data_IF_237000328712
#
_entry.id   IF_237000328712
#
_cell.length_a   1.000
_cell.length_b   1.000
_cell.length_c   1.000
_cell.angle_alpha   90.00
_cell.angle_beta   90.00
_cell.angle_gamma   90.00
#
_symmetry.space_group_name_H-M   'P 1'
#
loop_
_entity.id
_entity.type
_entity.pdbx_description
1 polymer ?
#
# COMPACT_ATOMS: atom_id res chain seq x y z
N UNK A 1 39.97 -20.90 30.30
CA UNK A 1 38.90 -21.64 29.68
C UNK A 1 37.66 -20.20 29.44
N UNK A 2 37.51 -20.18 28.83
CA UNK A 2 36.42 -18.90 28.17
C UNK A 2 35.35 -19.66 28.42
N UNK A 3 34.46 -18.88 29.02
CA UNK A 3 32.76 -19.72 28.43
C UNK A 3 32.39 -18.22 27.64
N UNK A 4 32.47 -19.02 26.81
CA UNK A 4 31.37 -18.57 25.39
C UNK A 4 30.05 -18.23 25.40
N UNK A 5 30.02 -17.04 25.97
CA UNK A 5 28.35 -16.60 26.36
C UNK A 5 27.37 -16.54 24.98
N UNK A 6 26.18 -17.48 25.28
CA UNK A 6 25.62 -17.40 24.09
C UNK A 6 25.11 -16.04 23.22
N UNK A 7 24.98 -15.36 22.03
CA UNK A 7 25.27 -14.52 21.75
C UNK A 7 23.46 -14.46 21.34
N UNK A 8 23.43 -13.21 21.49
CA UNK A 8 21.45 -12.35 21.29
C UNK A 8 21.52 -13.14 19.77
N UNK A 9 22.01 -13.06 18.36
CA UNK A 9 21.37 -13.64 18.00
C UNK A 9 20.85 -15.29 17.63
N UNK A 10 22.07 -16.14 18.46
CA UNK A 10 21.83 -17.76 18.50
C UNK A 10 20.54 -17.35 19.79
N UNK A 11 20.12 -17.06 20.44
CA UNK A 11 19.15 -16.98 21.19
C UNK A 11 17.80 -16.63 20.14
N UNK A 12 18.05 -15.59 19.37
CA UNK A 12 16.35 -15.15 18.70
C UNK A 12 16.54 -16.23 17.56
N UNK A 13 17.63 -16.90 17.06
CA UNK A 13 17.13 -18.22 16.37
C UNK A 13 16.81 -19.41 16.80
N UNK A 14 16.97 -19.40 17.79
CA UNK A 14 16.49 -20.31 19.03
C UNK A 14 15.02 -20.83 19.53
N UNK A 15 14.26 -19.35 19.47
CA UNK A 15 12.95 -18.53 19.50
C UNK A 15 12.68 -18.94 18.51
N UNK A 16 13.56 -18.43 17.29
CA UNK A 16 12.47 -18.78 15.93
C UNK A 16 11.86 -19.86 15.53
N UNK A 17 12.77 -21.18 16.00
CA UNK A 17 12.75 -22.68 15.86
C UNK A 17 12.02 -23.27 16.72
N UNK A 18 12.19 -22.65 17.81
CA UNK A 18 10.89 -23.06 18.91
C UNK A 18 9.41 -22.91 18.86
N UNK A 19 8.95 -22.03 18.30
CA UNK A 19 7.28 -22.01 17.95
C UNK A 19 6.63 -22.27 16.27
N UNK A 20 7.03 -23.82 16.03
CA UNK A 20 6.95 -24.75 15.38
C UNK A 20 5.81 -25.88 15.94
N UNK A 21 5.11 -25.07 16.69
CA UNK A 21 3.57 -25.97 16.65
C UNK A 21 2.43 -25.25 16.79
N UNK A 22 1.64 -25.45 15.78
CA UNK A 22 0.16 -25.02 15.46
C UNK A 22 -0.01 -23.74 14.30
N UNK A 23 1.08 -23.05 13.85
CA UNK A 23 0.72 -21.91 12.75
C UNK A 23 0.85 -22.47 11.10
N UNK A 24 1.21 -23.90 11.16
CA UNK A 24 1.81 -23.45 9.96
C UNK A 24 0.55 -23.58 8.45
N UNK A 25 -0.93 -23.75 9.04
CA UNK A 25 -1.80 -23.43 7.94
C UNK A 25 -1.81 -22.04 8.31
N UNK A 26 -2.16 -21.12 9.18
CA UNK A 26 -2.64 -19.69 9.26
C UNK A 26 -1.36 -19.08 8.32
N UNK A 27 0.02 -19.23 8.53
CA UNK A 27 1.27 -18.93 7.71
C UNK A 27 1.12 -19.20 6.48
N UNK A 28 0.79 -20.21 6.33
CA UNK A 28 0.34 -20.63 4.81
C UNK A 28 -0.79 -19.52 4.28
N UNK A 29 -1.80 -19.31 4.63
CA UNK A 29 -2.81 -18.84 4.50
C UNK A 29 -2.54 -17.42 4.44
N UNK A 30 -2.13 -16.42 5.39
CA UNK A 30 -1.55 -15.72 4.84
C UNK A 30 -0.48 -15.08 4.30
N UNK A 31 0.30 -16.14 3.27
CA UNK A 31 0.94 -16.39 2.55
C UNK A 31 0.74 -15.96 1.12
N UNK A 32 -0.31 -16.64 1.06
CA UNK A 32 -1.59 -16.94 -0.15
C UNK A 32 -2.02 -15.67 -0.50
N UNK A 33 -2.32 -14.95 0.87
CA UNK A 33 -3.42 -13.74 0.74
C UNK A 33 -2.45 -12.41 0.48
N UNK A 34 -1.42 -12.87 0.53
CA UNK A 34 -0.28 -11.44 0.24
C UNK A 34 -0.27 -12.09 -1.40
N UNK A 35 -0.18 -13.35 -1.65
CA UNK A 35 0.42 -13.11 -2.95
C UNK A 35 -0.58 -12.86 -4.00
N UNK A 36 -1.73 -13.07 -3.35
CA UNK A 36 -3.25 -12.91 -4.06
C UNK A 36 -3.59 -10.89 -4.35
N UNK A 37 -3.04 -10.49 -3.48
CA UNK A 37 -2.83 -9.25 -3.09
C UNK A 37 -2.14 -8.56 -4.38
N UNK A 38 -0.53 -9.07 -4.03
CA UNK A 38 0.15 -8.96 -4.96
C UNK A 38 -0.22 -8.88 -6.38
N UNK A 39 -0.79 -9.65 -6.84
CA UNK A 39 -1.16 -9.89 -8.13
C UNK A 39 -2.40 -9.26 -8.79
N UNK A 40 -3.21 -8.83 -7.64
CA UNK A 40 -4.35 -7.60 -7.90
C UNK A 40 -3.53 -6.40 -7.95
N UNK A 41 -2.81 -6.10 -7.19
CA UNK A 41 -1.16 -5.01 -7.35
C UNK A 41 -1.44 -4.73 -8.96
N UNK A 42 -0.53 -5.90 -9.32
CA UNK A 42 0.12 -5.98 -10.59
C UNK A 42 -0.54 -5.98 -12.04
N UNK A 43 -1.59 -6.52 -12.01
CA UNK A 43 -2.83 -6.11 -13.06
C UNK A 43 -3.37 -4.80 -13.31
N UNK A 44 -3.68 -4.09 -11.73
CA UNK A 44 -3.99 -2.72 -11.87
C UNK A 44 -2.96 -1.75 -12.40
N UNK A 45 -1.33 -2.56 -12.07
CA UNK A 45 -0.49 -1.21 -12.50
C UNK A 45 -0.58 -1.61 -13.50
N UNK A 46 -0.60 -2.75 -14.24
CA UNK A 46 -0.74 -3.13 -15.77
C UNK A 46 -1.39 -2.47 -16.56
N UNK A 47 -2.85 -2.49 -16.08
CA UNK A 47 -4.02 -1.66 -16.64
C UNK A 47 -4.02 -0.08 -16.59
N UNK A 48 -3.19 0.17 -15.37
CA UNK A 48 -2.85 1.89 -15.64
C UNK A 48 -1.53 2.15 -16.15
N UNK A 49 -0.88 1.57 -16.82
CA UNK A 49 0.31 1.65 -17.39
C UNK A 49 0.43 1.92 -19.14
N UNK A 50 -0.58 1.34 -19.26
CA UNK A 50 -1.88 1.72 -20.47
C UNK A 50 -2.45 2.87 -20.79
N UNK A 51 -2.80 3.62 -19.62
CA UNK A 51 -3.77 5.07 -19.39
C UNK A 51 -2.15 6.19 -20.10
N UNK A 52 -3.55 6.76 -20.90
CA UNK A 52 -2.82 8.14 -21.60
C UNK A 52 -2.11 9.03 -20.34
N UNK A 53 -1.39 10.26 -20.19
CA UNK A 53 -1.04 10.88 -19.06
C UNK A 53 -2.08 11.79 -18.50
N UNK A 54 -2.10 12.54 -17.51
CA UNK A 54 -3.44 12.77 -16.95
C UNK A 54 -2.75 14.76 -17.42
N UNK A 55 -3.61 15.41 -17.42
CA UNK A 55 -3.68 16.56 -17.98
C UNK A 55 -3.27 17.08 -16.64
N UNK A 56 -3.22 18.67 -16.37
CA UNK A 56 -2.90 19.58 -15.29
C UNK A 56 -4.40 19.79 -14.84
N UNK A 57 -4.73 20.22 -15.43
CA UNK A 57 -6.70 20.43 -15.36
C UNK A 57 -7.31 19.10 -14.83
N UNK A 58 -7.15 18.14 -15.10
CA UNK A 58 -7.48 16.52 -14.75
C UNK A 58 -6.88 16.28 -13.24
N UNK A 59 -5.54 16.91 -12.96
CA UNK A 59 -4.83 16.81 -11.40
C UNK A 59 -5.64 17.61 -10.63
N UNK A 60 -5.86 18.60 -10.98
CA UNK A 60 -6.52 19.86 -9.98
C UNK A 60 -7.45 19.56 -10.11
N UNK A 61 -8.56 18.70 -10.75
CA UNK A 61 -9.95 18.16 -10.49
C UNK A 61 -9.90 17.24 -9.48
N UNK A 62 -8.70 16.13 -9.87
CA UNK A 62 -9.12 15.08 -8.62
C UNK A 62 -8.51 15.30 -7.62
N UNK A 63 -8.09 16.29 -7.22
CA UNK A 63 -7.49 17.44 -6.01
C UNK A 63 -8.56 17.77 -5.25
N UNK A 64 -9.46 18.27 -5.93
CA UNK A 64 -10.99 18.82 -5.58
C UNK A 64 -11.49 17.86 -5.19
N UNK A 65 -11.83 16.42 -5.99
CA UNK A 65 -12.47 15.67 -5.61
C UNK A 65 -12.10 14.28 -4.55
N UNK A 66 -10.60 14.14 -3.98
CA UNK A 66 -10.20 13.82 -2.85
C UNK A 66 -10.46 14.56 -1.70
N UNK A 67 -10.55 15.98 -1.94
CA UNK A 67 -10.93 16.92 -0.24
C UNK A 67 -12.80 16.35 -0.30
N UNK A 68 -13.70 15.94 -1.03
CA UNK A 68 -14.99 15.71 -0.68
C UNK A 68 -15.12 13.97 -0.26
N UNK A 69 -13.59 13.56 -0.62
CA UNK A 69 -14.01 12.04 0.05
C UNK A 69 -14.15 11.95 1.63
N UNK A 70 -15.22 11.18 1.95
CA UNK A 70 -14.82 10.50 3.64
C UNK A 70 -14.25 10.17 4.17
N UNK A 71 -13.67 10.48 5.39
CA UNK A 71 -12.14 10.09 6.11
C UNK A 71 -12.16 8.45 5.87
N UNK A 72 -13.18 7.91 6.07
CA UNK A 72 -12.86 6.02 5.33
C UNK A 72 -12.22 6.03 4.13
N UNK A 73 -12.76 6.70 2.94
CA UNK A 73 -11.94 6.14 1.97
C UNK A 73 -10.76 7.39 1.65
N UNK A 74 -10.64 8.18 2.58
CA UNK A 74 -8.96 8.74 2.11
C UNK A 74 -8.00 8.10 2.94
N UNK A 75 -8.19 7.12 3.56
CA UNK A 75 -7.67 5.48 4.20
C UNK A 75 -6.69 5.16 2.94
N UNK A 76 -8.22 4.68 2.03
CA UNK A 76 -7.09 4.15 0.61
C UNK A 76 -6.53 4.79 0.15
N UNK A 77 -6.70 5.87 0.06
CA UNK A 77 -5.81 6.93 -1.13
C UNK A 77 -4.59 7.33 -0.53
N UNK A 78 -4.69 6.93 1.10
CA UNK A 78 -3.09 7.53 1.53
C UNK A 78 -2.35 5.53 1.66
N UNK A 79 -2.90 4.95 1.36
CA UNK A 79 -2.63 3.95 0.81
C UNK A 79 -1.75 3.05 -0.39
N UNK A 80 -2.75 3.52 -1.79
CA UNK A 80 -2.94 3.66 -2.65
C UNK A 80 -1.01 4.37 -2.55
N UNK A 81 -1.13 5.38 -2.24
CA UNK A 81 0.58 6.77 -2.44
C UNK A 81 1.34 5.98 -1.99
N UNK A 82 1.16 5.69 -0.63
CA UNK A 82 2.49 4.74 0.18
C UNK A 82 2.86 3.45 -0.02
N UNK A 83 1.59 2.96 -0.61
CA UNK A 83 2.80 1.61 -1.28
C UNK A 83 3.67 2.10 -2.61
N UNK A 84 2.97 2.82 -3.39
CA UNK A 84 4.15 3.78 -4.06
C UNK A 84 5.64 4.57 -3.75
N UNK A 85 5.61 5.20 -3.14
CA UNK A 85 5.88 5.93 -2.10
C UNK A 85 7.12 5.43 -1.19
N UNK A 86 6.91 4.44 -0.80
CA UNK A 86 7.05 3.35 0.28
C UNK A 86 8.76 3.47 0.64
N UNK A 87 9.78 4.33 0.35
CA UNK A 87 11.02 4.66 0.93
C UNK A 87 11.69 5.65 1.98
N UNK A 88 10.64 7.04 1.73
CA UNK A 88 10.82 8.21 2.15
C UNK A 88 9.93 8.82 3.19
N UNK A 89 9.84 8.81 4.27
CA UNK A 89 9.08 9.70 5.17
C UNK A 89 7.52 9.11 6.11
N UNK A 90 8.10 8.78 7.14
CA UNK A 90 6.78 8.56 8.17
C UNK A 90 6.64 9.99 8.51
N UNK A 91 5.82 10.82 8.33
CA UNK A 91 4.90 11.93 8.51
C UNK A 91 3.43 11.88 9.53
N UNK A 92 3.10 12.21 9.86
CA UNK A 92 1.55 12.07 10.56
C UNK A 92 0.78 13.08 9.61
N UNK A 93 1.69 14.08 8.32
CA UNK A 93 0.84 14.45 7.41
C UNK A 93 1.69 13.99 6.19
N UNK A 94 0.91 13.98 5.46
CA UNK A 94 1.28 13.27 3.94
C UNK A 94 0.31 14.62 3.28
N UNK A 95 1.47 15.23 2.94
CA UNK A 95 1.11 16.40 1.93
C UNK A 95 1.45 15.67 0.57
N UNK A 96 0.92 16.08 -0.28
CA UNK A 96 0.81 14.58 -1.50
C UNK A 96 0.89 16.02 -2.65
N UNK A 97 1.83 16.35 -3.48
CA UNK A 97 2.48 16.82 -4.64
C UNK A 97 1.84 15.63 -5.82
N UNK A 98 0.53 15.94 -5.98
CA UNK A 98 -0.23 15.18 -7.50
C UNK A 98 0.80 15.46 -8.80
N UNK A 99 1.82 16.51 -9.11
CA UNK A 99 2.82 16.96 -10.23
C UNK A 99 3.89 15.18 -10.09
N UNK A 100 4.17 15.48 -8.71
CA UNK A 100 5.48 14.32 -8.45
C UNK A 100 4.87 12.84 -8.29
N UNK A 101 4.18 12.75 -8.75
CA UNK A 101 3.41 11.02 -8.71
C UNK A 101 3.52 10.69 -10.62
N UNK A 102 3.47 9.55 -11.05
CA UNK A 102 3.33 8.48 -12.19
C UNK A 102 2.18 9.07 -12.22
N UNK A 103 1.89 8.48 -13.89
CA UNK A 103 0.23 8.70 -13.95
C UNK A 103 -0.36 7.77 -14.04
N UNK A 104 0.82 6.26 -13.30
CA UNK A 104 -0.09 4.82 -13.34
C UNK A 104 -0.78 5.03 -11.64
N UNK A 105 -0.12 5.87 -10.47
CA UNK A 105 -0.68 6.25 -9.68
C UNK A 105 -1.72 7.46 -9.69
N UNK A 106 -1.72 8.28 -10.89
CA UNK A 106 -2.38 9.18 -10.63
C UNK A 106 -4.14 8.11 -11.25
N UNK A 107 -3.70 7.64 -12.27
CA UNK A 107 -5.36 6.87 -12.55
C UNK A 107 -5.72 5.93 -11.52
N UNK A 108 -4.94 5.58 -11.06
CA UNK A 108 -5.12 4.64 -9.75
C UNK A 108 -6.30 5.38 -8.61
N UNK A 109 -5.96 6.54 -8.35
CA UNK A 109 -6.20 7.62 -7.44
C UNK A 109 -7.70 8.04 -7.83
N UNK A 110 -7.69 7.97 -9.15
CA UNK A 110 -8.82 8.53 -10.19
C UNK A 110 -10.11 7.64 -9.72
N UNK A 111 -9.78 6.23 -10.08
CA UNK A 111 -10.49 5.35 -10.30
C UNK A 111 -11.04 5.08 -8.74
N UNK A 112 -10.57 4.66 -7.75
CA UNK A 112 -10.71 4.71 -6.35
C UNK A 112 -11.68 5.90 -5.84
N UNK A 113 -11.09 7.18 -6.56
CA UNK A 113 -12.08 8.23 -5.87
C UNK A 113 -13.37 8.55 -6.52
N UNK A 114 -13.56 7.83 -8.12
CA UNK A 114 -14.77 8.10 -8.42
C UNK A 114 -16.05 6.67 -8.22
N UNK A 115 -15.11 5.71 -7.52
CA UNK A 115 -15.59 4.41 -7.19
C UNK A 115 -16.26 4.98 -5.79
N UNK A 116 -15.48 5.74 -4.58
CA UNK A 116 -15.54 6.07 -3.45
C UNK A 116 -16.90 7.16 -3.57
N UNK A 117 -17.12 8.04 -4.56
CA UNK A 117 -18.17 8.99 -4.43
C UNK A 117 -19.50 8.29 -4.76
N UNK A 118 -19.51 7.82 -5.87
CA UNK A 118 -20.63 6.91 -6.52
C UNK A 118 -21.36 6.28 -5.27
N UNK A 119 -20.71 5.52 -4.27
CA UNK A 119 -20.89 5.11 -3.08
C UNK A 119 -21.33 5.68 -2.09
N UNK A 120 -21.04 6.99 -2.00
CA UNK A 120 -20.82 7.64 -0.98
C UNK A 120 -22.43 8.68 -1.39
N UNK A 121 -23.14 8.74 -2.46
CA UNK A 121 -24.21 9.29 -3.33
C UNK A 121 -24.93 8.68 -3.25
N UNK A 122 -25.07 7.28 -2.55
CA UNK A 122 -26.03 6.05 -2.81
C UNK A 122 -27.18 6.03 -1.54
#
# INVERSE_FOLDING_TARGET
>A
MEESGETFQEAVKRLSTGLLGKDTSEKVLCFQLSKMAQGVDDLLNTATSKCRPMSTEEKIELSKRIRKLPEEALNRVVEIITTRKLASESSDRITMNLRELDDATLWRLYYHVEYALKENNK
#
